data_IF_289864202930
#
_entry.id   IF_289864202930
#
_cell.length_a   1.000
_cell.length_b   1.000
_cell.length_c   1.000
_cell.angle_alpha   90.00
_cell.angle_beta   90.00
_cell.angle_gamma   90.00
#
_symmetry.space_group_name_H-M   'P 1'
#
loop_
_entity.id
_entity.type
_entity.pdbx_description
1 polymer ?
#
# COMPACT_ATOMS: atom_id res chain seq x y z
N UNK A 1 -15.78 -1.93 -14.56
CA UNK A 1 -15.27 -1.17 -13.81
C UNK A 1 -14.06 -1.79 -13.24
N UNK A 2 -12.51 -1.59 -12.54
CA UNK A 2 -11.58 -2.53 -12.45
C UNK A 2 -10.82 -2.25 -11.16
N UNK A 3 -10.14 -3.03 -10.55
CA UNK A 3 -9.28 -2.91 -9.09
C UNK A 3 -8.20 -1.97 -9.41
N UNK A 4 -8.17 -1.16 -8.47
CA UNK A 4 -7.52 -0.26 -7.63
C UNK A 4 -6.24 -0.44 -6.69
N UNK A 5 -5.36 -0.70 -7.21
CA UNK A 5 -4.11 -1.06 -6.20
C UNK A 5 -3.46 -0.02 -5.50
N UNK A 6 -3.08 -0.08 -4.45
CA UNK A 6 -2.90 1.10 -3.51
C UNK A 6 -1.00 1.13 -3.26
N UNK A 7 -0.62 0.03 -3.54
CA UNK A 7 0.54 0.10 -3.27
C UNK A 7 1.57 -1.13 -4.01
N UNK A 8 2.57 -0.44 -4.85
CA UNK A 8 3.69 -1.40 -5.67
C UNK A 8 4.95 -0.64 -5.28
N UNK A 9 5.89 -1.51 -6.41
CA UNK A 9 7.45 -1.23 -6.62
C UNK A 9 7.67 -1.03 -8.18
N UNK A 10 6.92 -0.96 -8.87
CA UNK A 10 6.81 -0.70 -10.51
C UNK A 10 8.49 0.00 -11.24
N UNK A 11 8.44 1.40 -10.32
CA UNK A 11 9.62 1.76 -11.10
C UNK A 11 10.64 1.21 -11.14
N UNK A 12 11.43 1.10 -11.80
CA UNK A 12 12.11 0.28 -12.06
C UNK A 12 13.82 1.34 -11.96
N UNK A 13 14.58 0.65 -10.68
CA UNK A 13 16.04 0.97 -10.36
C UNK A 13 15.85 2.17 -9.44
N UNK A 14 14.99 2.27 -8.30
CA UNK A 14 14.44 3.30 -7.32
C UNK A 14 14.62 3.06 -5.99
N UNK A 15 14.24 1.38 -6.06
CA UNK A 15 14.14 0.45 -4.41
C UNK A 15 14.39 -1.21 -5.39
N UNK A 16 13.95 -1.82 -3.84
CA UNK A 16 14.47 -3.10 -4.31
C UNK A 16 12.54 -3.69 -5.24
N UNK A 17 12.38 -3.06 -5.91
CA UNK A 17 11.06 -3.22 -7.00
C UNK A 17 11.61 -3.67 -8.40
N UNK A 18 11.04 -3.17 -9.10
CA UNK A 18 11.52 -3.55 -10.56
C UNK A 18 12.93 -3.50 -11.18
N UNK A 19 13.81 -3.88 -11.64
CA UNK A 19 15.20 -3.92 -11.47
C UNK A 19 15.52 -3.04 -12.87
N UNK A 20 14.47 -3.26 -13.86
CA UNK A 20 14.65 -2.34 -15.27
C UNK A 20 13.46 -2.46 -16.12
N UNK A 21 13.76 -1.77 -16.85
CA UNK A 21 12.58 -1.34 -17.86
C UNK A 21 11.58 -2.54 -18.28
N UNK A 22 11.89 -3.76 -18.53
CA UNK A 22 11.37 -4.60 -18.80
C UNK A 22 10.56 -5.21 -17.58
N UNK A 23 11.45 -5.75 -16.48
CA UNK A 23 10.68 -5.94 -15.69
C UNK A 23 9.12 -5.22 -15.44
N UNK A 24 9.22 -3.33 -15.21
CA UNK A 24 8.60 -2.76 -14.60
C UNK A 24 7.15 -3.15 -15.78
N UNK A 25 7.45 -3.49 -17.26
CA UNK A 25 6.37 -3.94 -18.15
C UNK A 25 6.15 -5.30 -17.85
N UNK A 26 6.64 -6.11 -17.41
CA UNK A 26 6.62 -7.38 -17.05
C UNK A 26 5.19 -7.19 -15.72
N UNK A 27 5.71 -6.82 -14.71
CA UNK A 27 4.67 -6.30 -13.57
C UNK A 27 3.05 -5.71 -14.46
N UNK A 28 4.03 -4.25 -14.77
CA UNK A 28 2.28 -3.91 -15.19
C UNK A 28 1.60 -5.21 -16.22
N UNK A 29 1.94 -6.12 -17.23
CA UNK A 29 1.55 -7.27 -17.66
C UNK A 29 0.66 -8.10 -16.73
N UNK A 30 1.20 -8.34 -15.67
CA UNK A 30 0.75 -9.31 -14.58
C UNK A 30 -0.58 -8.63 -13.48
N UNK A 31 -0.30 -7.28 -13.35
CA UNK A 31 -0.82 -6.55 -12.40
C UNK A 31 -2.34 -6.69 -13.26
N UNK A 32 -2.37 -6.39 -14.74
CA UNK A 32 -3.71 -6.17 -15.62
C UNK A 32 -4.31 -7.30 -15.62
N UNK A 33 -3.35 -8.36 -15.98
CA UNK A 33 -3.98 -9.89 -15.88
C UNK A 33 -4.57 -10.24 -14.44
N UNK A 34 -4.51 -9.56 -13.50
CA UNK A 34 -5.15 -9.54 -11.88
C UNK A 34 -6.54 -8.81 -12.03
N UNK A 35 -6.39 -7.69 -13.05
CA UNK A 35 -7.96 -7.11 -13.04
C UNK A 35 -7.34 -5.53 -12.59
N UNK A 36 -6.50 -5.23 -12.06
CA UNK A 36 -5.73 -3.93 -12.13
C UNK A 36 -5.82 -2.80 -13.33
N UNK A 37 -6.91 -2.22 -13.08
CA UNK A 37 -7.19 -0.74 -14.08
C UNK A 37 -6.48 0.42 -13.30
N UNK A 38 -6.23 0.64 -12.16
CA UNK A 38 -5.33 1.86 -11.54
C UNK A 38 -4.60 1.54 -10.15
N UNK A 39 -2.89 1.80 -10.88
CA UNK A 39 -2.34 1.27 -9.78
C UNK A 39 -1.31 2.57 -9.06
N UNK A 40 -1.39 2.47 -8.01
CA UNK A 40 -0.48 3.37 -7.02
C UNK A 40 1.23 3.00 -7.19
N UNK A 41 1.61 3.99 -7.71
CA UNK A 41 3.38 3.23 -7.68
C UNK A 41 4.09 4.11 -6.38
N UNK A 42 4.87 3.36 -5.54
CA UNK A 42 4.62 3.54 -4.15
C UNK A 42 6.23 3.54 -3.78
N UNK A 43 7.24 3.71 -4.33
CA UNK A 43 8.76 3.64 -4.37
C UNK A 43 8.89 3.86 -2.63
N UNK A 44 9.64 3.19 -2.24
CA UNK A 44 10.40 3.41 -0.64
C UNK A 44 10.62 4.39 -0.60
N UNK A 45 10.58 5.52 0.62
CA UNK A 45 11.23 6.64 1.10
C UNK A 45 11.71 6.45 2.65
N UNK A 46 13.16 5.57 2.53
CA UNK A 46 13.42 4.82 3.80
C UNK A 46 14.63 5.00 4.08
N UNK A 47 14.92 5.63 5.07
CA UNK A 47 16.61 6.31 5.41
C UNK A 47 17.12 5.36 5.55
N UNK A 48 18.54 5.36 4.97
CA UNK A 48 20.06 4.24 4.74
C UNK A 48 20.04 2.78 4.03
N UNK A 49 18.19 2.71 3.64
CA UNK A 49 18.40 1.80 2.34
C UNK A 49 17.89 1.95 0.99
N UNK A 50 16.26 2.96 0.84
CA UNK A 50 15.97 3.21 -0.31
C UNK A 50 15.55 4.81 -0.34
N UNK A 51 16.36 5.75 -0.38
CA UNK A 51 15.60 6.98 -0.51
C UNK A 51 16.22 7.98 -1.51
N UNK A 52 15.27 7.51 -3.22
CA UNK A 52 15.82 7.81 -4.44
C UNK A 52 15.18 9.73 -4.19
N UNK A 53 16.00 10.46 -4.75
CA UNK A 53 15.91 11.42 -5.34
C UNK A 53 14.53 11.38 -5.75
N UNK A 54 13.34 12.78 -5.82
CA UNK A 54 12.54 12.66 -5.83
C UNK A 54 12.34 12.72 -7.61
N UNK A 55 13.09 14.10 -7.98
CA UNK A 55 13.57 13.88 -9.65
C UNK A 55 14.06 12.16 -10.53
N UNK A 56 15.14 11.54 -9.57
CA UNK A 56 14.65 10.20 -10.48
C UNK A 56 13.59 9.74 -10.26
N UNK A 57 12.53 9.41 -9.35
CA UNK A 57 11.32 9.33 -9.22
C UNK A 57 10.78 9.77 -10.24
N UNK A 58 10.04 10.73 -10.23
CA UNK A 58 9.81 11.31 -11.55
C UNK A 58 10.37 10.89 -12.72
N UNK A 59 11.61 11.02 -12.88
CA UNK A 59 11.96 10.47 -14.70
C UNK A 59 11.54 9.08 -14.70
N UNK A 60 11.54 8.22 -13.19
CA UNK A 60 11.06 7.14 -13.74
C UNK A 60 9.65 6.64 -14.36
N UNK A 61 9.19 7.08 -13.38
CA UNK A 61 7.57 7.57 -13.61
C UNK A 61 7.23 7.58 -16.04
N UNK A 62 7.70 8.74 -16.09
CA UNK A 62 7.87 8.99 -17.13
C UNK A 62 8.43 8.29 -18.15
N UNK A 63 9.28 7.54 -18.02
CA UNK A 63 9.53 6.25 -18.77
C UNK A 63 8.85 5.05 -18.66
N UNK A 64 8.47 4.51 -17.58
CA UNK A 64 7.56 3.87 -17.33
C UNK A 64 6.05 4.29 -18.16
N UNK A 65 5.42 5.28 -18.31
CA UNK A 65 4.34 5.83 -18.74
C UNK A 65 4.74 5.73 -20.73
N UNK A 66 5.53 5.96 -20.27
CA UNK A 66 6.26 5.38 -22.17
C UNK A 66 6.01 4.40 -22.90
N UNK A 67 6.62 3.73 -21.86
CA UNK A 67 6.52 2.03 -22.15
C UNK A 67 4.79 1.32 -21.82
N UNK A 68 3.98 2.13 -21.57
CA UNK A 68 2.25 1.65 -20.85
C UNK A 68 1.91 1.42 -22.30
N UNK A 69 0.85 0.48 -22.45
CA UNK A 69 0.27 0.53 -22.98
C UNK A 69 -1.33 0.75 -22.73
N UNK A 70 -2.45 0.95 -23.75
CA UNK A 70 -3.72 0.51 -23.09
C UNK A 70 -4.18 -0.35 -22.61
N UNK A 71 -3.49 -1.75 -22.64
CA UNK A 71 -4.13 -3.30 -21.63
C UNK A 71 -3.53 -3.06 -20.07
N UNK A 72 -2.73 -1.65 -20.03
CA UNK A 72 -2.00 -1.63 -18.46
C UNK A 72 -2.60 -0.94 -18.03
N UNK A 73 -2.66 -0.87 -16.18
CA UNK A 73 -3.27 -0.04 -15.79
C UNK A 73 -2.79 1.43 -15.73
N UNK A 74 -3.76 2.19 -15.46
CA UNK A 74 -3.32 3.65 -15.62
C UNK A 74 -2.20 4.28 -13.87
N UNK A 75 -1.37 5.17 -13.88
CA UNK A 75 -0.07 5.18 -13.14
C UNK A 75 -0.66 6.21 -12.36
N UNK A 76 -0.39 6.16 -10.91
CA UNK A 76 -0.59 7.20 -10.07
C UNK A 76 0.70 7.25 -9.18
N UNK A 77 1.59 8.42 -9.14
CA UNK A 77 2.51 8.30 -8.39
C UNK A 77 2.52 8.44 -6.59
N UNK A 78 2.84 8.02 -5.91
CA UNK A 78 2.81 8.00 -4.44
C UNK A 78 4.68 7.54 -4.00
N UNK A 79 4.56 7.35 -2.45
CA UNK A 79 5.38 6.74 -1.83
C UNK A 79 5.37 5.71 -0.99
N UNK A 80 5.65 5.03 -0.72
CA UNK A 80 6.15 4.53 0.92
C UNK A 80 6.94 5.04 1.66
N UNK A 81 6.37 5.78 2.74
CA UNK A 81 7.04 6.64 3.79
C UNK A 81 7.85 5.59 4.89
N UNK A 82 8.09 5.10 4.66
CA UNK A 82 8.80 4.91 6.55
C UNK A 82 8.84 5.72 7.29
N UNK A 83 8.41 5.33 8.46
CA UNK A 83 8.25 6.27 9.94
C UNK A 83 9.54 6.06 10.32
N UNK A 84 10.76 6.79 10.04
CA UNK A 84 11.93 7.12 10.64
C UNK A 84 12.17 9.19 10.61
N UNK A 85 13.67 9.14 10.69
CA UNK A 85 13.71 10.61 11.05
C UNK A 85 13.39 11.30 9.58
N UNK A 86 13.44 10.59 8.15
CA UNK A 86 13.30 11.55 7.51
C UNK A 86 11.79 11.94 7.50
N UNK A 87 10.70 11.18 7.67
CA UNK A 87 9.14 11.15 7.81
C UNK A 87 9.16 12.32 9.07
N UNK A 88 9.70 12.43 10.27
CA UNK A 88 9.79 13.38 10.85
C UNK A 88 10.13 14.85 10.87
N UNK A 89 11.05 14.72 9.96
CA UNK A 89 10.88 16.09 9.39
C UNK A 89 10.32 16.65 8.35
N UNK A 90 9.65 15.61 7.88
CA UNK A 90 8.62 15.68 6.42
C UNK A 90 7.22 16.37 7.35
N UNK A 91 7.21 15.93 8.38
CA UNK A 91 6.10 16.38 9.36
C UNK A 91 5.95 17.88 9.80
N UNK A 92 6.88 18.36 10.00
CA UNK A 92 7.32 19.02 10.81
C UNK A 92 7.63 20.28 9.55
N UNK A 93 7.88 20.04 8.21
CA UNK A 93 7.59 20.91 7.08
C UNK A 93 6.44 20.75 6.65
N UNK A 94 5.39 19.88 6.22
CA UNK A 94 4.36 19.42 5.65
C UNK A 94 4.87 19.12 4.32
N UNK A 95 5.88 17.98 4.17
CA UNK A 95 6.47 17.68 2.94
C UNK A 95 6.33 16.22 2.43
N UNK A 96 5.33 16.06 3.35
CA UNK A 96 5.26 14.45 3.32
C UNK A 96 4.50 13.63 1.87
N UNK A 97 5.24 12.87 1.03
CA UNK A 97 5.02 12.66 -0.62
C UNK A 97 3.34 11.85 0.31
N UNK A 98 2.50 12.41 -0.37
CA UNK A 98 1.29 12.06 -1.24
C UNK A 98 0.95 11.29 -2.36
N UNK A 99 -0.06 10.45 -2.61
CA UNK A 99 -0.70 9.98 -3.98
C UNK A 99 -1.19 10.89 -4.46
N UNK A 100 -0.37 11.78 -5.59
CA UNK A 100 -0.84 12.34 -6.39
C UNK A 100 -1.70 12.97 -6.70
N UNK A 101 -2.23 14.13 -6.60
CA UNK A 101 -3.12 14.64 -6.51
C UNK A 101 -4.69 14.69 -5.30
N UNK A 102 -4.30 13.80 -4.27
CA UNK A 102 -4.64 13.73 -2.88
C UNK A 102 -4.49 13.93 -1.64
N UNK A 103 -5.22 13.59 -0.48
CA UNK A 103 -4.47 13.86 1.21
C UNK A 103 -4.72 13.12 1.39
N UNK A 104 -4.10 11.72 0.76
CA UNK A 104 -3.75 10.72 1.25
C UNK A 104 -2.21 10.17 1.18
N UNK A 105 -2.07 9.52 1.78
CA UNK A 105 0.13 8.93 1.86
C UNK A 105 0.07 7.63 2.32
N UNK A 106 0.81 7.08 2.06
CA UNK A 106 1.40 5.55 2.63
C UNK A 106 2.50 5.98 3.46
N UNK A 107 2.42 5.27 4.82
CA UNK A 107 3.13 4.99 5.46
C UNK A 107 3.31 3.28 5.70
N UNK A 108 4.76 2.81 6.18
CA UNK A 108 5.28 1.98 6.86
C UNK A 108 5.80 2.20 7.71
N UNK A 109 6.01 1.28 8.95
CA UNK A 109 6.89 1.44 9.65
C UNK A 109 7.51 0.41 10.25
N UNK A 110 8.62 0.24 11.16
CA UNK A 110 8.95 -1.10 11.72
C UNK A 110 8.65 -2.28 11.94
N UNK A 111 8.43 -3.34 11.98
CA UNK A 111 7.80 -4.55 11.92
C UNK A 111 8.06 -4.51 13.43
N UNK A 112 8.76 -4.52 14.03
CA UNK A 112 8.88 -4.71 15.58
C UNK A 112 8.68 -3.56 16.61
N UNK A 113 8.67 -2.40 15.96
CA UNK A 113 8.69 -1.47 16.80
C UNK A 113 7.77 -0.21 16.65
N UNK A 114 6.21 0.02 17.49
CA UNK A 114 5.65 0.84 17.11
C UNK A 114 6.40 1.98 17.76
N UNK A 115 5.87 3.47 16.53
CA UNK A 115 6.90 4.57 16.61
C UNK A 115 5.64 5.05 18.40
N UNK A 116 6.98 5.52 18.77
CA UNK A 116 6.40 6.97 20.04
C UNK A 116 5.45 7.43 19.67
N UNK A 117 3.90 7.93 20.21
CA UNK A 117 3.22 8.86 19.83
C UNK A 117 2.22 8.86 17.93
N UNK A 118 2.39 7.43 17.71
CA UNK A 118 1.94 6.85 16.40
C UNK A 118 0.44 7.51 16.83
N UNK A 119 -0.28 6.77 17.32
CA UNK A 119 -1.71 7.08 17.84
C UNK A 119 -2.11 8.85 17.91
N UNK A 120 -1.18 9.55 18.51
CA UNK A 120 -1.41 11.23 18.64
C UNK A 120 -1.33 11.81 16.95
N UNK A 121 -0.21 11.44 16.27
CA UNK A 121 0.28 11.72 15.33
C UNK A 121 -0.84 11.42 13.88
N UNK A 122 -1.53 10.18 14.09
CA UNK A 122 -2.32 10.05 13.39
C UNK A 122 -3.33 11.02 13.40
N UNK A 123 -4.06 11.05 14.29
CA UNK A 123 -5.38 11.94 15.27
C UNK A 123 -4.81 13.77 14.07
N UNK A 124 -3.58 14.04 14.57
CA UNK A 124 -3.01 15.00 13.93
C UNK A 124 -3.25 15.36 12.75
N UNK A 125 -2.87 14.20 11.91
CA UNK A 125 -3.13 14.30 10.35
C UNK A 125 -4.50 14.15 10.06
N UNK A 126 -5.47 13.62 10.99
CA UNK A 126 -6.87 14.09 10.33
C UNK A 126 -7.17 14.83 10.93
N UNK A 127 -7.14 15.84 12.30
CA UNK A 127 -6.87 17.48 11.95
C UNK A 127 -6.78 18.06 10.78
N UNK A 128 -5.71 17.56 10.53
CA UNK A 128 -5.60 18.89 9.65
C UNK A 128 -5.89 18.20 7.69
N UNK A 129 -6.86 17.60 8.05
CA UNK A 129 -7.24 16.78 6.76
C UNK A 129 -6.68 15.89 5.54
N UNK A 130 -5.58 15.53 6.04
CA UNK A 130 -5.02 14.28 5.65
C UNK A 130 -5.29 13.35 6.15
N UNK A 131 -5.05 11.88 5.21
CA UNK A 131 -5.35 10.96 5.27
C UNK A 131 -4.00 10.13 5.40
N UNK A 132 -3.40 9.38 6.44
CA UNK A 132 -2.69 8.28 6.40
C UNK A 132 -2.99 6.66 6.05
N UNK A 133 -2.34 6.23 5.38
CA UNK A 133 -3.01 4.74 4.70
C UNK A 133 -1.45 3.72 5.52
N UNK A 134 -1.73 3.06 6.24
CA UNK A 134 -0.44 2.19 6.98
C UNK A 134 -0.84 0.59 5.92
N UNK A 135 0.11 0.93 5.26
CA UNK A 135 0.85 -0.61 4.28
C UNK A 135 0.98 -1.26 5.47
N UNK A 136 0.44 -2.84 4.87
CA UNK A 136 0.64 -4.08 5.35
C UNK A 136 0.66 -4.37 7.36
N UNK A 137 -0.40 -4.05 7.27
CA UNK A 137 -0.42 -3.79 9.25
C UNK A 137 -0.47 -5.20 9.46
N UNK A 138 -0.66 -6.41 9.12
CA UNK A 138 -0.37 -7.72 9.08
C UNK A 138 1.04 -8.19 9.24
N UNK A 139 2.13 -6.85 9.04
CA UNK A 139 3.99 -7.89 9.19
C UNK A 139 3.96 -6.92 11.03
N UNK A 140 3.37 -5.95 11.47
CA UNK A 140 3.68 -4.97 12.65
C UNK A 140 2.87 -5.74 13.77
N UNK A 141 4.14 -6.55 14.38
CA UNK A 141 4.39 -7.31 15.49
C UNK A 141 3.09 -7.03 16.65
N UNK A 142 3.11 -5.42 17.17
CA UNK A 142 2.71 -5.13 18.50
C UNK A 142 1.22 -5.18 17.91
N UNK A 143 0.49 -5.05 16.80
CA UNK A 143 -0.95 -4.81 16.24
C UNK A 143 -1.56 -6.85 16.60
N UNK A 144 -0.19 -7.73 16.47
CA UNK A 144 -0.91 -9.21 16.36
C UNK A 144 -1.78 -9.64 17.34
N UNK A 145 -1.60 -9.47 18.44
CA UNK A 145 -2.01 -9.57 19.86
C UNK A 145 -2.55 -8.64 20.61
N UNK A 146 -2.34 -7.16 20.32
CA UNK A 146 -3.47 -6.44 20.60
C UNK A 146 -4.57 -5.53 20.14
N UNK A 147 -5.95 -6.08 19.85
CA UNK A 147 -6.65 -5.68 19.37
C UNK A 147 -7.16 -4.62 19.30
N UNK A 148 -6.94 -4.13 21.03
CA UNK A 148 -7.28 -2.37 21.35
C UNK A 148 -6.54 -1.93 20.58
N UNK A 149 -4.82 -1.75 20.35
CA UNK A 149 -4.19 -0.91 19.92
C UNK A 149 -4.80 -0.22 18.30
N UNK A 150 -4.79 -1.84 17.82
CA UNK A 150 -5.42 -2.31 16.26
C UNK A 150 -6.52 -0.93 15.87
N UNK A 151 -7.14 -1.42 16.85
CA UNK A 151 -8.87 -0.39 16.56
C UNK A 151 -8.61 1.00 17.03
N UNK A 152 -7.62 1.42 18.02
CA UNK A 152 -7.50 2.64 18.06
C UNK A 152 -6.48 3.54 16.63
N UNK A 153 -5.73 2.71 16.58
CA UNK A 153 -4.73 3.32 15.20
C UNK A 153 -5.97 3.65 14.08
N UNK A 154 -6.69 2.22 13.82
CA UNK A 154 -7.44 1.89 12.30
C UNK A 154 -8.68 3.64 12.89
N UNK A 155 -9.05 4.14 14.04
CA UNK A 155 -9.81 5.17 13.97
C UNK A 155 -9.21 6.43 13.22
N UNK A 156 -7.96 6.17 12.88
CA UNK A 156 -7.68 7.66 12.46
C UNK A 156 -6.53 7.15 10.75
N UNK A 157 -6.54 6.31 10.66
CA UNK A 157 -5.77 5.71 9.51
C UNK A 157 -6.25 4.48 8.72
N UNK A 158 -6.09 4.28 7.67
CA UNK A 158 -6.55 3.42 6.77
C UNK A 158 -5.55 2.30 6.84
N UNK A 159 -6.20 0.67 6.48
CA UNK A 159 -5.44 -0.03 6.77
C UNK A 159 -5.13 -0.56 5.44
N UNK A 160 -4.33 -1.16 4.67
CA UNK A 160 -4.20 -1.61 3.44
C UNK A 160 -3.50 -3.09 3.68
N UNK A 161 -4.11 -4.20 3.92
CA UNK A 161 -3.48 -5.44 3.58
C UNK A 161 -3.25 -5.97 2.60
N UNK A 162 -1.76 -6.57 2.58
CA UNK A 162 -1.04 -7.40 1.55
C UNK A 162 -2.02 -8.44 0.94
N UNK A 163 -2.32 -8.49 -0.10
CA UNK A 163 -2.82 -9.84 -0.46
C UNK A 163 -1.99 -11.05 -0.82
N UNK A 164 -0.35 -10.40 -0.94
CA UNK A 164 0.47 -11.94 -0.87
C UNK A 164 0.84 -12.26 0.50
N UNK A 165 0.31 -11.44 1.81
CA UNK A 165 0.24 -12.25 3.07
C UNK A 165 -1.02 -12.90 2.73
N UNK A 166 -1.93 -12.79 2.91
CA UNK A 166 -3.89 -12.89 2.66
C UNK A 166 -3.10 -14.59 1.77
N UNK A 167 -2.36 -14.72 1.02
CA UNK A 167 -1.90 -15.88 0.19
C UNK A 167 -0.98 -16.45 0.64
N UNK A 168 -0.28 -16.07 2.00
CA UNK A 168 0.61 -16.66 2.58
C UNK A 168 2.06 -16.90 2.71
N UNK A 169 2.18 -15.74 1.33
CA UNK A 169 3.55 -15.52 0.67
C UNK A 169 4.61 -15.12 2.03
N UNK A 170 4.39 -13.94 3.10
CA UNK A 170 4.96 -13.72 4.30
C UNK A 170 5.29 -15.01 4.94
N UNK A 171 4.42 -15.67 5.46
CA UNK A 171 4.79 -16.62 6.34
C UNK A 171 3.13 -16.91 7.35
N UNK A 172 3.34 -18.13 7.69
CA UNK A 172 2.04 -18.24 8.53
C UNK A 172 1.45 -17.16 9.70
N UNK A 173 2.36 -16.75 10.38
CA UNK A 173 1.54 -15.67 11.10
C UNK A 173 0.93 -14.12 10.84
N UNK A 174 1.82 -13.82 9.64
CA UNK A 174 1.09 -13.06 8.53
C UNK A 174 0.38 -12.77 8.08
N UNK A 175 0.00 -14.28 7.64
CA UNK A 175 -1.26 -14.90 6.94
C UNK A 175 -2.77 -14.87 7.62
N UNK A 176 -1.86 -15.27 8.95
CA UNK A 176 -3.07 -15.29 10.34
C UNK A 176 -3.67 -13.83 10.42
N UNK A 177 -2.77 -12.97 10.59
CA UNK A 177 -2.62 -11.65 10.94
C UNK A 177 -3.80 -11.12 9.77
N UNK A 178 -3.12 -10.92 8.50
CA UNK A 178 -3.63 -10.82 7.26
C UNK A 178 -5.30 -10.69 7.24
N UNK A 179 -5.73 -12.45 7.45
CA UNK A 179 -6.86 -12.46 7.87
C UNK A 179 -7.77 -12.36 8.49
N UNK A 180 -7.22 -11.96 9.54
CA UNK A 180 -8.36 -11.87 11.17
C UNK A 180 -8.55 -10.15 10.77
N UNK A 181 -7.66 -9.04 10.32
CA UNK A 181 -7.80 -8.04 9.76
C UNK A 181 -9.26 -7.83 9.20
N UNK A 182 -8.80 -8.58 7.96
CA UNK A 182 -10.09 -8.80 6.88
C UNK A 182 -11.55 -9.03 7.54
N UNK A 183 -11.48 -10.96 8.07
CA UNK A 183 -12.56 -10.91 9.10
C UNK A 183 -13.60 -10.01 9.86
N UNK A 184 -12.28 -9.66 10.69
CA UNK A 184 -12.77 -8.45 11.90
C UNK A 184 -13.61 -7.07 10.88
N UNK A 185 -13.34 -6.31 9.95
CA UNK A 185 -13.13 -5.62 9.03
C UNK A 185 -12.77 -4.53 9.33
N UNK A 186 -11.29 -4.69 10.10
CA UNK A 186 -10.77 -3.87 10.26
C UNK A 186 -9.59 -3.39 9.02
N UNK A 187 -9.46 -4.15 8.22
CA UNK A 187 -9.17 -3.60 6.84
C UNK A 187 -10.02 -3.08 5.94
N UNK A 188 -9.59 -1.75 5.42
CA UNK A 188 -9.98 -0.77 4.84
C UNK A 188 -10.01 -1.02 3.69
N UNK A 189 -8.77 -1.73 2.86
CA UNK A 189 -8.49 -2.14 1.09
C UNK A 189 -7.51 -3.32 1.35
N UNK A 190 -6.86 -3.74 0.16
CA UNK A 190 -5.92 -4.86 0.20
C UNK A 190 -5.28 -4.06 -1.06
N UNK A 191 -4.34 -4.37 -1.16
CA UNK A 191 -3.18 -4.11 -2.19
C UNK A 191 -1.83 -5.33 -2.44
N UNK A 192 -1.43 -5.29 -3.40
CA UNK A 192 -0.41 -6.23 -4.36
C UNK A 192 0.98 -5.70 -3.02
N UNK A 193 1.79 -4.97 -3.04
CA UNK A 193 2.80 -4.42 -2.53
C UNK A 193 3.80 -5.69 -3.48
N UNK A 194 3.30 -5.76 -4.35
CA UNK A 194 4.70 -6.20 -5.88
C UNK A 194 5.70 -5.70 -6.19
N UNK A 195 6.67 -6.48 -5.80
CA UNK A 195 8.04 -6.58 -6.29
C UNK A 195 8.31 -6.76 -7.65
N UNK A 196 7.94 -8.05 -8.06
CA UNK A 196 8.45 -8.80 -9.36
C UNK A 196 7.26 -9.50 -9.35
N UNK A 197 7.21 -9.96 -10.30
CA UNK A 197 5.93 -10.55 -11.16
C UNK A 197 5.31 -12.08 -10.41
N UNK A 198 6.11 -13.09 -9.38
CA UNK A 198 6.39 -13.85 -8.92
C UNK A 198 5.12 -13.30 -7.51
N UNK A 199 5.32 -12.24 -7.05
CA UNK A 199 4.27 -12.14 -6.01
C UNK A 199 3.09 -11.90 -6.39
N UNK A 200 2.55 -11.51 -7.42
CA UNK A 200 1.54 -11.75 -7.65
C UNK A 200 0.53 -12.78 -8.05
N UNK A 201 1.52 -14.65 -8.07
CA UNK A 201 1.14 -15.79 -7.75
C UNK A 201 0.32 -15.72 -6.22
N UNK A 202 1.22 -15.39 -5.11
CA UNK A 202 0.31 -15.17 -4.03
C UNK A 202 -0.50 -14.43 -4.22
N UNK A 203 -0.71 -13.11 -4.39
CA UNK A 203 -1.75 -12.33 -4.42
C UNK A 203 -3.21 -12.49 -5.10
N UNK A 204 -2.99 -13.43 -6.29
CA UNK A 204 -3.83 -14.11 -6.80
C UNK A 204 -4.61 -14.89 -5.55
N UNK A 205 -3.75 -16.16 -5.28
CA UNK A 205 -4.53 -16.85 -4.00
C UNK A 205 -5.02 -16.24 -3.03
N UNK A 206 -4.48 -15.22 -2.59
CA UNK A 206 -4.73 -14.09 -1.65
C UNK A 206 -6.52 -13.36 -2.07
N UNK A 207 -6.59 -13.12 -2.81
CA UNK A 207 -7.75 -12.63 -3.78
C UNK A 207 -8.72 -13.71 -4.00
N UNK A 208 -8.38 -14.79 -4.08
CA UNK A 208 -9.59 -15.78 -4.43
C UNK A 208 -9.92 -16.40 -3.11
N UNK A 209 -9.01 -16.43 -1.60
CA UNK A 209 -9.12 -16.35 -0.63
C UNK A 209 -10.67 -15.49 -0.02
N UNK A 210 -10.49 -14.27 -0.32
CA UNK A 210 -11.45 -13.12 0.14
C UNK A 210 -12.82 -13.50 -0.66
N UNK A 211 -12.92 -13.83 -2.08
CA UNK A 211 -13.74 -14.02 -2.80
C UNK A 211 -14.82 -15.74 -1.97
N UNK A 212 -13.57 -16.22 -2.22
CA UNK A 212 -14.28 -17.77 -0.92
C UNK A 212 -14.98 -17.56 0.36
N UNK A 213 -13.77 -16.47 1.30
CA UNK A 213 -14.43 -16.65 2.21
C UNK A 213 -15.19 -15.75 2.80
N UNK A 214 -15.49 -14.36 2.29
CA UNK A 214 -15.77 -12.98 2.72
C UNK A 214 -16.62 -12.50 1.67
N UNK A 215 -16.60 -13.26 0.34
CA UNK A 215 -17.46 -13.27 -0.75
C UNK A 215 -17.32 -11.68 -1.86
N UNK A 216 -17.92 -12.21 -2.85
CA UNK A 216 -17.27 -10.97 -3.92
C UNK A 216 -17.74 -9.96 -4.29
N UNK A 217 -19.04 -9.75 -2.69
CA UNK A 217 -19.01 -8.18 -2.69
C UNK A 217 -17.40 -7.41 -1.86
N UNK A 218 -16.97 -8.06 -1.13
CA UNK A 218 -16.13 -7.89 -0.31
C UNK A 218 -15.16 -7.82 -1.15
N UNK A 219 -14.58 -8.23 -2.42
CA UNK A 219 -13.72 -8.22 -3.08
C UNK A 219 -13.67 -6.89 -3.80
N UNK A 220 -15.05 -6.61 -4.12
CA UNK A 220 -15.20 -5.47 -5.01
C UNK A 220 -15.29 -4.02 -3.76
N UNK A 221 -15.38 -4.38 -2.70
CA UNK A 221 -15.22 -3.10 -1.73
C UNK A 221 -14.10 -2.73 -1.19
N UNK A 222 -13.18 -3.98 -1.04
CA UNK A 222 -11.67 -3.84 -0.30
C UNK A 222 -11.06 -3.57 -1.84
N UNK A 223 -10.61 -3.89 -2.85
CA UNK A 223 -10.08 -3.94 -4.28
C UNK A 223 -10.37 -2.70 -4.98
N UNK A 224 -11.87 -2.08 -4.88
CA UNK A 224 -12.16 -1.12 -5.89
C UNK A 224 -12.88 0.15 -5.15
N UNK A 225 -14.17 -0.10 -4.19
CA UNK A 225 -14.56 1.08 -3.91
C UNK A 225 -13.60 1.78 -2.99
N UNK A 226 -13.26 0.77 -1.64
CA UNK A 226 -12.92 1.55 -0.27
C UNK A 226 -11.34 1.88 -1.10
N UNK A 227 -10.26 1.61 -1.79
CA UNK A 227 -9.40 2.32 -2.26
C UNK A 227 -9.59 3.92 -3.08
N UNK A 228 -10.98 3.97 -3.69
CA UNK A 228 -10.82 5.01 -4.41
C UNK A 228 -11.56 6.30 -3.29
N UNK A 229 -12.00 5.62 -2.20
CA UNK A 229 -12.95 6.55 -1.05
C UNK A 229 -11.19 6.75 -0.38
N UNK A 230 -10.39 6.07 -0.30
CA UNK A 230 -8.55 6.60 0.43
C UNK A 230 -8.28 7.75 -0.60
N UNK A 231 -8.44 7.89 -1.97
CA UNK A 231 -7.63 8.48 -2.76
C UNK A 231 -8.27 9.20 -3.04
N UNK A 232 -10.03 9.69 -2.41
CA UNK A 232 -10.34 10.92 -1.96
C UNK A 232 -10.48 11.35 -1.22
N UNK A 233 -9.36 10.71 -0.08
CA UNK A 233 -9.21 11.60 1.27
C UNK A 233 -10.30 11.07 2.44
N UNK A 234 -10.74 9.98 1.68
CA UNK A 234 -12.18 9.82 2.93
C UNK A 234 -11.10 8.25 3.50
N UNK A 235 -11.79 7.97 4.94
CA UNK A 235 -11.56 6.93 5.42
C UNK A 235 -12.63 6.08 5.75
N UNK A 236 -12.64 5.14 4.92
CA UNK A 236 -13.72 3.98 4.45
C UNK A 236 -13.86 3.30 5.78
N UNK A 237 -15.24 2.41 6.51
CA UNK A 237 -15.85 2.01 7.41
C UNK A 237 -15.04 0.85 7.86
#
# INVERSE_FOLDING_TARGET
MGYVDLHSHVLFGVDDGAPDPAASVALLDALAALGITEQCVTPHQKASQFMPDWALVESRLAAVEALRTAKHPTLRLGAENMWDDVFYRRIATDEIPHYAGTSAFLIEIPPSLMPPGMSEQLFKFRMAGKLPVLAHPERYHDLWDNPRLTRELRKNCAFVVDLGAVGGFHGKREAKAARALLEDGLACAVATDAHQVGDLQQSAVGLAWIDKKLGHAAVTRLFDHAPRQILAGELPD
#
